data_IF_489509117792
#
_entry.id   IF_489509117792
#
_cell.length_a   1.000
_cell.length_b   1.000
_cell.length_c   1.000
_cell.angle_alpha   90.00
_cell.angle_beta   90.00
_cell.angle_gamma   90.00
#
_symmetry.space_group_name_H-M   'P 1'
#
loop_
_entity.id
_entity.type
_entity.pdbx_description
1 polymer ?
#
# COMPACT_ATOMS: atom_id res chain seq x y z
N UNK A 1 3.72 25.24 17.67
CA UNK A 1 2.54 25.12 18.15
C UNK A 1 2.07 23.32 17.49
N UNK A 2 2.66 22.47 18.08
CA UNK A 2 2.59 21.08 18.26
C UNK A 2 1.60 21.49 17.31
N UNK A 3 1.94 20.36 16.46
CA UNK A 3 0.23 19.70 15.70
C UNK A 3 0.03 18.61 16.61
N UNK A 4 -1.72 18.93 16.50
CA UNK A 4 -2.26 18.63 16.84
C UNK A 4 -2.72 17.25 16.35
N UNK A 5 -2.25 16.22 17.14
CA UNK A 5 -2.59 15.18 16.24
C UNK A 5 -3.98 14.53 16.71
N UNK A 6 -5.09 14.75 16.92
CA UNK A 6 -6.36 14.14 17.15
C UNK A 6 -6.45 12.74 16.79
N UNK A 7 -6.64 12.32 18.00
CA UNK A 7 -6.37 11.05 18.27
C UNK A 7 -7.80 10.32 18.07
N UNK A 8 -8.47 10.08 17.02
CA UNK A 8 -9.99 9.23 16.36
C UNK A 8 -10.17 8.40 16.83
N UNK A 9 -11.54 8.27 17.40
CA UNK A 9 -12.22 6.82 17.79
C UNK A 9 -12.56 6.28 16.37
N UNK A 10 -12.46 4.92 16.35
CA UNK A 10 -12.84 4.35 15.04
C UNK A 10 -13.17 3.31 15.43
N UNK A 11 -14.40 2.30 14.55
CA UNK A 11 -14.98 0.84 14.63
C UNK A 11 -14.47 0.55 14.14
N UNK A 12 -13.89 -0.48 14.18
CA UNK A 12 -13.06 -1.63 13.38
C UNK A 12 -13.08 -3.04 13.63
N UNK A 13 -13.81 -3.73 12.89
CA UNK A 13 -14.54 -4.84 13.16
C UNK A 13 -14.79 -5.23 14.49
N UNK A 14 -15.77 -4.29 15.02
CA UNK A 14 -16.21 -4.51 15.98
C UNK A 14 -15.59 -3.99 17.37
N UNK A 15 -14.33 -3.45 17.15
CA UNK A 15 -13.78 -2.73 18.17
C UNK A 15 -13.29 -1.55 17.89
N UNK A 16 -13.43 -0.80 19.19
CA UNK A 16 -13.36 0.60 19.17
C UNK A 16 -11.71 0.94 19.62
N UNK A 17 -11.16 1.47 18.61
CA UNK A 17 -9.89 1.81 18.59
C UNK A 17 -9.04 3.07 17.91
N UNK A 18 -8.77 3.55 18.97
CA UNK A 18 -7.84 5.07 18.47
C UNK A 18 -7.03 4.63 17.76
N UNK A 19 -7.01 5.80 17.02
CA UNK A 19 -5.95 5.59 15.61
C UNK A 19 -5.30 6.77 15.21
N UNK A 20 -4.43 7.08 15.08
CA UNK A 20 -4.02 8.66 14.25
C UNK A 20 -3.01 7.86 12.60
N UNK A 21 -3.37 8.22 11.99
CA UNK A 21 -2.24 8.38 11.04
C UNK A 21 -0.86 9.17 11.26
N UNK A 22 -0.24 8.74 10.88
CA UNK A 22 1.54 9.46 10.64
C UNK A 22 1.10 10.43 9.88
N UNK A 23 1.46 11.70 9.69
CA UNK A 23 1.61 12.71 8.98
C UNK A 23 2.90 12.56 8.50
N UNK A 24 2.18 12.41 6.75
CA UNK A 24 3.87 12.10 6.24
C UNK A 24 3.14 13.07 5.04
N UNK A 25 4.45 12.78 3.99
CA UNK A 25 4.03 13.64 3.15
C UNK A 25 2.78 13.18 2.19
N UNK A 26 2.37 11.95 2.24
CA UNK A 26 1.55 11.39 1.55
C UNK A 26 0.28 11.55 2.57
N UNK A 27 -0.89 12.43 2.35
CA UNK A 27 -1.66 12.90 2.99
C UNK A 27 -2.88 11.73 3.46
N UNK A 28 -2.55 10.62 3.30
CA UNK A 28 -3.24 9.68 3.83
C UNK A 28 -4.24 9.74 5.47
N UNK A 29 -4.96 9.87 5.01
CA UNK A 29 -5.75 10.24 6.33
C UNK A 29 -6.17 9.20 7.46
N UNK A 30 -6.37 9.18 8.83
CA UNK A 30 -6.61 8.17 9.19
C UNK A 30 -7.73 7.00 9.05
N UNK A 31 -9.34 8.09 8.24
CA UNK A 31 -10.19 7.34 8.36
C UNK A 31 -10.08 6.53 6.91
N UNK A 32 -9.14 7.02 5.79
CA UNK A 32 -8.81 6.09 4.87
C UNK A 32 -8.22 4.79 5.13
N UNK A 33 -7.38 4.83 6.40
CA UNK A 33 -6.62 3.83 6.29
C UNK A 33 -7.74 2.73 6.71
N UNK A 34 -8.78 3.39 7.94
CA UNK A 34 -9.43 2.40 8.67
C UNK A 34 -10.37 1.76 7.48
N UNK A 35 -10.75 2.40 6.68
CA UNK A 35 -11.95 2.38 5.47
C UNK A 35 -11.18 1.07 4.66
N UNK A 36 -10.18 1.58 4.32
CA UNK A 36 -9.40 0.30 3.64
C UNK A 36 -9.19 -0.97 4.43
N UNK A 37 -8.87 -1.14 5.31
CA UNK A 37 -9.16 -2.24 6.25
C UNK A 37 -10.13 -2.26 6.79
N UNK A 38 -11.35 -1.98 6.55
CA UNK A 38 -12.94 -2.58 6.87
C UNK A 38 -13.29 -3.47 5.32
N UNK A 39 -12.73 -2.62 3.98
CA UNK A 39 -12.96 -3.06 2.99
C UNK A 39 -12.88 -4.21 3.01
N UNK A 40 -11.06 -4.16 3.04
CA UNK A 40 -10.65 -5.80 3.10
C UNK A 40 -11.61 -7.11 4.05
N UNK A 41 -11.62 -6.49 4.90
CA UNK A 41 -12.43 -7.54 5.78
C UNK A 41 -13.71 -7.86 5.83
N UNK A 42 -14.55 -6.84 5.24
CA UNK A 42 -15.73 -7.31 4.34
C UNK A 42 -15.36 -8.21 2.99
N UNK A 43 -14.78 -7.88 2.10
CA UNK A 43 -14.30 -8.81 1.00
C UNK A 43 -13.88 -10.03 1.87
N UNK A 44 -12.99 -10.74 2.75
CA UNK A 44 -13.25 -11.72 3.33
C UNK A 44 -13.94 -12.48 4.18
N UNK A 45 -15.15 -11.45 4.91
CA UNK A 45 -16.36 -12.06 5.28
C UNK A 45 -17.24 -12.52 3.95
N UNK A 46 -17.57 -12.40 3.50
CA UNK A 46 -18.05 -12.47 1.95
C UNK A 46 -18.01 -13.95 1.40
N UNK A 47 -16.29 -13.74 1.43
CA UNK A 47 -15.60 -14.99 0.68
C UNK A 47 -15.70 -16.05 2.15
N UNK A 48 -15.68 -15.81 3.06
CA UNK A 48 -15.34 -16.85 3.89
C UNK A 48 -16.40 -16.66 5.25
N UNK A 49 -17.94 -16.55 5.27
CA UNK A 49 -18.36 -16.27 6.16
C UNK A 49 -18.69 -17.09 7.67
N UNK A 50 -18.15 -18.11 7.71
CA UNK A 50 -17.67 -18.74 8.63
C UNK A 50 -17.02 -18.77 9.55
N UNK A 51 -15.87 -17.88 9.28
CA UNK A 51 -14.66 -17.07 9.78
C UNK A 51 -14.83 -16.20 11.40
N UNK A 52 -14.42 -16.23 12.02
CA UNK A 52 -14.60 -15.34 13.28
C UNK A 52 -13.83 -13.76 12.99
N UNK A 53 -14.13 -13.14 13.50
CA UNK A 53 -13.65 -11.54 13.79
C UNK A 53 -12.10 -11.73 13.74
N UNK A 54 -11.44 -12.76 14.65
CA UNK A 54 -10.41 -12.65 14.40
C UNK A 54 -9.08 -13.14 13.89
N UNK A 55 -10.17 -14.33 12.46
CA UNK A 55 -9.40 -14.93 11.92
C UNK A 55 -9.81 -13.86 10.93
N UNK A 56 -10.67 -13.13 10.58
CA UNK A 56 -10.76 -12.36 9.15
C UNK A 56 -10.07 -10.97 9.38
N UNK A 57 -9.83 -10.87 10.77
CA UNK A 57 -8.41 -9.75 11.10
C UNK A 57 -7.54 -9.89 10.71
N UNK A 58 -6.91 -11.02 11.14
CA UNK A 58 -5.70 -11.58 10.39
C UNK A 58 -5.59 -11.75 9.07
N UNK A 59 -6.32 -12.41 8.14
CA UNK A 59 -6.28 -12.28 7.15
C UNK A 59 -6.27 -11.63 6.11
N UNK A 60 -7.29 -10.26 6.77
CA UNK A 60 -6.93 -8.81 6.39
C UNK A 60 -5.20 -8.44 6.76
N UNK A 61 -4.95 -8.66 7.78
CA UNK A 61 -3.92 -8.08 8.07
C UNK A 61 -2.95 -8.77 6.80
N UNK A 62 -2.72 -9.94 6.78
CA UNK A 62 -2.10 -10.47 6.06
C UNK A 62 -2.20 -10.18 4.39
N UNK A 63 -3.57 -10.07 3.83
CA UNK A 63 -3.76 -9.72 2.90
C UNK A 63 -2.97 -7.84 2.39
N UNK A 64 -2.99 -7.17 3.47
CA UNK A 64 -2.59 -6.00 3.33
C UNK A 64 -0.89 -6.06 2.97
N UNK A 65 -0.22 -6.87 4.08
CA UNK A 65 1.29 -7.03 3.86
C UNK A 65 1.08 -7.21 2.89
N UNK A 66 0.60 -8.15 2.26
CA UNK A 66 0.98 -9.36 1.13
C UNK A 66 0.96 -8.05 -0.08
N UNK A 67 -0.31 -7.40 -0.22
CA UNK A 67 -0.16 -6.40 -1.29
C UNK A 67 0.81 -4.84 -0.86
N UNK A 68 1.02 -5.18 0.12
CA UNK A 68 2.23 -3.49 0.39
C UNK A 68 3.49 -3.96 -0.46
N UNK A 69 4.26 -4.90 0.45
CA UNK A 69 5.17 -5.93 0.00
C UNK A 69 5.58 -6.12 -1.69
N UNK A 70 3.99 -6.31 -2.52
CA UNK A 70 4.13 -7.29 -3.59
C UNK A 70 4.43 -5.26 -4.31
N UNK A 71 3.17 -4.59 -3.95
CA UNK A 71 3.86 -3.45 -4.11
C UNK A 71 5.17 -2.36 -3.67
N UNK A 72 5.52 -2.66 -3.09
CA UNK A 72 6.96 -1.83 -2.88
C UNK A 72 8.32 -2.86 -4.01
N UNK A 73 7.72 -4.20 -3.99
CA UNK A 73 8.91 -4.85 -4.73
C UNK A 73 8.64 -4.45 -6.61
N UNK A 74 7.19 -3.93 -6.51
CA UNK A 74 6.82 -3.64 -8.41
C UNK A 74 7.84 -2.53 -8.32
N UNK A 75 7.47 -1.60 -7.27
CA UNK A 75 8.43 -0.12 -7.22
C UNK A 75 9.96 -0.19 -7.63
N UNK A 76 10.16 -1.16 -7.22
CA UNK A 76 11.87 -1.10 -7.17
C UNK A 76 12.50 -1.88 -8.25
N UNK A 77 11.22 -3.27 -8.70
CA UNK A 77 12.19 -4.05 -10.24
C UNK A 77 11.44 -2.31 -10.99
N UNK A 78 10.65 -1.90 -10.67
CA UNK A 78 10.69 -0.93 -12.19
C UNK A 78 11.28 0.44 -12.24
N UNK A 79 12.05 0.56 -11.28
CA UNK A 79 12.99 1.80 -10.83
C UNK A 79 14.63 1.03 -11.35
N UNK A 80 14.38 -0.33 -11.16
CA UNK A 80 15.47 -0.50 -11.70
C UNK A 80 15.52 -1.14 -13.10
N UNK A 81 14.43 -1.43 -13.82
CA UNK A 81 14.52 -1.38 -14.87
C UNK A 81 14.33 -0.14 -15.86
N UNK A 82 14.05 1.04 -15.14
CA UNK A 82 14.11 2.52 -15.64
C UNK A 82 15.29 2.61 -15.58
N UNK A 83 16.48 2.33 -14.73
CA UNK A 83 17.76 2.53 -14.70
C UNK A 83 18.60 2.00 -15.57
N UNK A 84 18.20 0.78 -15.75
CA UNK A 84 18.68 -0.13 -16.78
C UNK A 84 18.45 0.20 -18.03
N UNK A 85 16.86 0.54 -18.52
CA UNK A 85 16.97 1.12 -19.79
C UNK A 85 17.75 2.10 -20.13
N UNK A 86 17.28 2.95 -19.59
CA UNK A 86 18.44 4.19 -19.46
C UNK A 86 19.75 4.04 -19.96
N UNK A 87 19.95 3.29 -19.45
CA UNK A 87 21.78 2.90 -19.80
C UNK A 87 21.58 2.43 -20.90
N UNK A 88 20.69 1.43 -21.33
CA UNK A 88 21.02 0.58 -22.44
C UNK A 88 20.71 2.00 -23.47
N UNK A 89 19.34 2.83 -23.37
CA UNK A 89 19.37 3.29 -24.35
C UNK A 89 20.76 4.06 -24.39
N UNK A 90 21.50 4.82 -23.90
CA UNK A 90 22.64 5.41 -23.79
C UNK A 90 23.28 4.96 -25.05
N UNK A 91 23.83 3.49 -24.35
CA UNK A 91 24.66 2.96 -25.16
C UNK A 91 23.86 2.61 -26.57
N UNK A 92 23.31 2.26 -26.93
CA UNK A 92 22.22 2.61 -28.12
C UNK A 92 22.85 3.55 -29.11
N UNK A 93 22.20 4.79 -28.28
CA UNK A 93 22.80 5.47 -29.19
C UNK A 93 23.73 6.05 -29.60
N UNK A 94 25.07 5.75 -28.26
CA UNK A 94 26.52 5.80 -28.88
C UNK A 94 26.89 4.74 -29.80
N UNK A 95 26.68 3.70 -29.74
CA UNK A 95 26.82 2.57 -30.74
C UNK A 95 26.06 2.81 -32.61
N UNK A 96 24.53 3.29 -31.85
CA UNK A 96 24.16 2.82 -33.52
C UNK A 96 23.26 4.53 -33.55
N UNK A 97 23.76 5.38 -33.21
CA UNK A 97 23.32 6.22 -32.85
C UNK A 97 22.62 6.86 -34.15
N UNK A 98 22.79 7.36 -35.17
CA UNK A 98 21.89 7.83 -35.36
C UNK A 98 20.70 6.91 -36.28
N UNK A 99 20.85 6.01 -35.91
CA UNK A 99 19.80 5.29 -37.03
C UNK A 99 19.43 4.73 -36.32
N UNK A 100 18.50 4.81 -34.80
CA UNK A 100 17.96 4.12 -34.66
C UNK A 100 16.83 4.83 -33.44
N UNK A 101 17.33 5.73 -33.65
CA UNK A 101 16.30 6.15 -32.99
C UNK A 101 15.55 7.06 -33.78
#
# INVERSE_FOLDING_TARGET
>A
MESIREEKEFNVLGYSIKFTAEESESSVSAADVVGYVQKIAEEIRLKSPHLDIGQVATLAALKIANEKISIERDFENNISKLHMTACDALQFIEEVSPSTI
#
